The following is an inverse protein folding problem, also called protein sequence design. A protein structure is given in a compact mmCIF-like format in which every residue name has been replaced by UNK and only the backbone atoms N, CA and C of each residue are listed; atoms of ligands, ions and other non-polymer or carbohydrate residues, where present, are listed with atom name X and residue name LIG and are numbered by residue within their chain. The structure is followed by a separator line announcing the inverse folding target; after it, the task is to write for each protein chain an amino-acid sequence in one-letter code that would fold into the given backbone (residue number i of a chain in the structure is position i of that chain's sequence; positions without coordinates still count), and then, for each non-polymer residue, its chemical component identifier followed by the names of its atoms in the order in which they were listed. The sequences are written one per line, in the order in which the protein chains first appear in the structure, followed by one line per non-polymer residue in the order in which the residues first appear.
data_IF_799098601536
#
_entry.id   IF_799098601536
#
_cell.length_a   1.000
_cell.length_b   1.000
_cell.length_c   1.000
_cell.angle_alpha   90.00
_cell.angle_beta   90.00
_cell.angle_gamma   90.00
#
_symmetry.space_group_name_H-M   'P 1'
#
loop_
_entity.id
_entity.type
_entity.pdbx_description
1 polymer ?
#
# COMPACT_ATOMS: atom_id res chain seq x y z
N UNK A 1 16.61 25.98 23.50
CA UNK A 1 15.37 26.91 23.01
C UNK A 1 14.30 26.59 21.87
N UNK A 2 12.89 26.86 22.00
CA UNK A 2 12.37 26.44 21.11
C UNK A 2 12.13 27.51 20.18
N UNK A 3 12.65 27.52 18.96
CA UNK A 3 12.61 28.59 17.89
C UNK A 3 11.31 29.30 17.64
N UNK A 4 11.09 30.28 17.19
CA UNK A 4 9.65 30.97 17.24
C UNK A 4 9.20 30.27 15.90
N UNK A 5 10.45 30.59 14.47
CA UNK A 5 10.36 30.40 13.23
C UNK A 5 9.76 28.48 13.00
N UNK A 6 9.89 27.72 13.45
CA UNK A 6 10.39 26.36 14.13
C UNK A 6 8.84 25.87 14.29
N UNK A 7 8.01 26.30 14.92
CA UNK A 7 7.11 26.48 15.40
C UNK A 7 5.77 27.04 14.31
N UNK A 8 6.02 28.28 13.98
CA UNK A 8 5.11 28.61 12.89
C UNK A 8 5.12 27.88 11.80
N UNK A 9 6.50 27.59 11.42
CA UNK A 9 6.56 26.44 9.87
C UNK A 9 5.80 24.81 10.31
N UNK A 10 5.61 24.79 11.18
CA UNK A 10 4.81 23.23 11.93
C UNK A 10 3.56 23.55 11.86
N UNK A 11 2.70 24.68 12.12
CA UNK A 11 1.65 24.94 11.91
C UNK A 11 1.10 25.02 10.75
N UNK A 12 1.92 26.09 9.73
CA UNK A 12 2.17 26.56 8.41
C UNK A 12 1.74 24.88 6.97
N UNK A 13 2.43 23.82 7.67
CA UNK A 13 2.75 22.37 7.21
C UNK A 13 1.51 21.75 7.71
N UNK A 14 0.93 22.19 8.61
CA UNK A 14 -0.60 21.21 8.74
C UNK A 14 -1.66 22.29 8.16
N UNK A 15 -1.75 23.58 8.71
CA UNK A 15 -3.14 24.55 7.68
C UNK A 15 -2.88 24.53 6.60
N UNK A 16 -1.90 24.53 6.22
CA UNK A 16 -1.74 25.24 4.40
C UNK A 16 -1.30 24.14 3.63
N UNK A 17 -0.40 23.13 4.35
CA UNK A 17 0.81 22.63 3.35
C UNK A 17 0.11 21.15 3.30
N UNK A 18 -0.85 20.60 4.29
CA UNK A 18 -1.62 18.99 3.48
C UNK A 18 -1.05 17.92 4.71
N UNK A 19 0.12 18.68 5.76
CA UNK A 19 0.63 17.50 6.24
C UNK A 19 -0.85 16.61 7.30
N UNK A 20 -0.27 15.26 7.25
CA UNK A 20 -1.51 14.13 7.88
C UNK A 20 -0.90 13.44 8.09
N UNK A 21 -1.30 13.08 9.43
CA UNK A 21 -0.88 11.39 9.31
C UNK A 21 -1.89 10.49 8.84
N UNK A 22 -1.38 9.47 7.76
CA UNK A 22 -2.35 9.33 7.00
C UNK A 22 -3.14 7.92 7.70
N UNK A 23 -2.48 7.35 8.32
CA UNK A 23 -2.71 6.25 9.49
C UNK A 23 -1.78 5.86 11.09
N UNK A 24 -2.93 5.77 11.54
CA UNK A 24 -1.98 4.84 12.99
C UNK A 24 -3.21 3.16 12.58
N UNK A 25 -1.60 2.51 12.90
CA UNK A 25 -1.90 1.26 12.31
C UNK A 25 -1.45 -0.09 13.94
N UNK A 26 -2.41 -0.43 14.24
CA UNK A 26 -2.18 -1.57 15.20
C UNK A 26 -1.75 -3.11 14.34
N UNK A 27 -0.67 -3.37 14.48
CA UNK A 27 -0.25 -4.73 14.46
C UNK A 27 -1.05 -5.86 15.44
N UNK A 28 -1.40 -6.87 15.25
CA UNK A 28 -1.64 -7.48 16.09
C UNK A 28 -1.65 -9.43 15.66
N UNK A 29 -0.48 -10.09 16.49
CA UNK A 29 -0.35 -11.38 15.99
C UNK A 29 -1.60 -12.66 16.20
N UNK A 30 -2.12 -13.81 15.15
CA UNK A 30 -3.02 -13.98 15.59
C UNK A 30 -2.55 -15.57 15.78
N UNK A 31 -1.43 -15.70 15.72
CA UNK A 31 -0.94 -17.08 15.88
C UNK A 31 -1.67 -18.26 16.96
N UNK A 32 -1.75 -17.77 18.16
CA UNK A 32 -2.61 -17.94 19.18
C UNK A 32 -4.15 -18.06 19.19
N UNK A 33 -4.34 -17.87 17.80
CA UNK A 33 -5.92 -17.67 17.42
C UNK A 33 -5.71 -19.07 16.53
N UNK A 34 -4.91 -19.64 16.18
CA UNK A 34 -4.88 -20.97 15.57
C UNK A 34 -5.76 -22.02 16.04
N UNK A 35 -7.01 -22.93 15.25
CA UNK A 35 -7.68 -23.71 16.33
C UNK A 35 -8.17 -24.95 15.08
N UNK A 36 -8.64 -26.67 15.18
CA UNK A 36 -8.85 -27.41 14.43
C UNK A 36 -10.15 -27.13 13.86
N UNK A 37 -10.49 -26.40 14.57
CA UNK A 37 -12.43 -25.79 14.40
C UNK A 37 -12.35 -24.20 14.06
N UNK A 38 -12.91 -23.92 12.86
CA UNK A 38 -13.11 -22.61 11.91
C UNK A 38 -13.96 -21.80 12.79
N UNK A 39 -15.05 -21.99 13.47
CA UNK A 39 -15.70 -20.89 14.20
C UNK A 39 -15.24 -20.81 15.39
N UNK A 40 -14.27 -21.80 16.07
CA UNK A 40 -13.81 -21.70 17.41
C UNK A 40 -12.30 -20.26 16.82
N UNK A 41 -11.70 -20.74 15.89
CA UNK A 41 -10.89 -19.99 15.30
C UNK A 41 -11.17 -18.53 15.13
N UNK A 42 -12.27 -18.39 14.27
CA UNK A 42 -13.17 -17.00 14.06
C UNK A 42 -13.38 -16.04 15.61
N UNK A 43 -13.85 -17.11 16.26
CA UNK A 43 -14.32 -16.25 17.83
C UNK A 43 -12.98 -15.66 18.49
N UNK A 44 -12.17 -16.64 18.77
CA UNK A 44 -10.63 -16.21 19.08
C UNK A 44 -9.83 -14.90 18.13
N UNK A 45 -10.29 -14.46 16.99
CA UNK A 45 -9.85 -13.68 16.40
C UNK A 45 -10.65 -12.27 16.23
N UNK A 46 -11.71 -12.70 16.15
CA UNK A 46 -12.71 -11.83 17.10
C UNK A 46 -12.39 -10.94 18.32
N UNK A 47 -12.43 -11.85 19.10
CA UNK A 47 -12.20 -11.29 20.75
C UNK A 47 -10.64 -10.46 21.31
N UNK A 48 -9.63 -11.41 20.25
CA UNK A 48 -8.61 -10.70 20.32
C UNK A 48 -8.34 -9.37 19.77
N UNK A 49 -9.18 -8.94 18.57
CA UNK A 49 -9.20 -7.90 17.82
C UNK A 49 -9.49 -6.65 18.35
N UNK A 50 -10.84 -7.21 19.04
CA UNK A 50 -11.62 -6.21 19.86
C UNK A 50 -11.31 -5.92 21.40
N UNK A 51 -10.63 -7.07 21.64
CA UNK A 51 -9.70 -5.97 23.19
C UNK A 51 -8.33 -5.67 22.73
N UNK A 52 -7.71 -5.61 21.90
CA UNK A 52 -6.62 -5.15 21.96
C UNK A 52 -6.40 -4.00 20.82
N UNK A 53 -7.74 -3.57 19.82
CA UNK A 53 -7.67 -2.68 19.08
C UNK A 53 -8.83 -2.18 19.69
N UNK A 54 -9.59 -2.61 20.80
CA UNK A 54 -10.72 -1.41 21.10
C UNK A 54 -10.41 -0.23 21.25
N UNK A 55 -9.72 0.64 21.75
CA UNK A 55 -9.25 1.93 22.22
C UNK A 55 -8.18 2.86 20.98
N UNK A 56 -8.13 2.36 20.18
CA UNK A 56 -6.89 2.57 18.71
C UNK A 56 -7.69 4.15 18.34
N UNK A 57 -8.87 3.82 18.35
CA UNK A 57 -10.09 4.74 16.87
C UNK A 57 -9.89 6.13 18.30
N UNK A 58 -10.28 5.83 19.30
CA UNK A 58 -10.74 7.18 19.95
C UNK A 58 -9.28 7.27 20.49
N UNK A 59 -8.36 6.96 20.74
CA UNK A 59 -6.67 7.18 20.87
C UNK A 59 -6.03 8.30 19.62
N UNK A 60 -6.50 7.66 18.74
CA UNK A 60 -6.18 8.45 17.29
C UNK A 60 -6.65 9.93 17.27
N UNK A 61 -8.44 10.09 17.98
CA UNK A 61 -9.40 11.37 18.02
C UNK A 61 -8.86 12.02 19.09
N UNK A 62 -7.96 11.14 20.27
CA UNK A 62 -7.77 12.05 21.12
C UNK A 62 -6.51 13.42 21.35
N UNK A 63 -5.40 11.96 20.24
CA UNK A 63 -3.92 12.78 19.89
C UNK A 63 -4.49 14.55 18.35
N UNK A 64 -5.35 13.84 17.67
CA UNK A 64 -5.31 14.44 16.65
C UNK A 64 -6.08 15.97 17.45
N UNK A 65 -7.36 15.91 18.67
CA UNK A 65 -7.58 16.89 18.86
C UNK A 65 -6.47 17.68 19.61
N UNK A 66 -5.56 17.07 20.21
CA UNK A 66 -4.56 17.86 21.19
C UNK A 66 -3.40 18.05 20.61
N UNK A 67 -2.79 17.40 19.60
CA UNK A 67 -2.19 17.51 18.59
C UNK A 67 -2.29 18.86 17.76
N UNK A 68 -3.72 18.79 17.44
CA UNK A 68 -3.62 19.58 15.70
C UNK A 68 -3.57 19.15 14.87
N UNK A 69 -3.34 17.66 14.97
CA UNK A 69 -2.31 17.34 13.60
C UNK A 69 -3.59 16.06 13.44
N UNK A 70 -3.95 16.22 11.45
CA UNK A 70 -4.95 15.37 11.10
C UNK A 70 -4.78 13.75 11.22
N UNK A 71 -5.19 13.11 11.89
CA UNK A 71 -5.04 11.81 11.85
C UNK A 71 -6.13 10.71 10.69
N UNK A 72 -5.61 10.59 9.35
CA UNK A 72 -7.20 10.56 8.41
C UNK A 72 -7.57 8.94 8.83
N UNK A 73 -6.69 7.86 9.03
CA UNK A 73 -7.34 6.45 9.35
C UNK A 73 -6.16 5.94 10.13
N UNK A 74 -7.29 5.26 10.81
CA UNK A 74 -7.05 4.47 12.25
C UNK A 74 -7.49 2.58 11.40
N UNK A 75 -5.95 1.78 11.50
CA UNK A 75 -6.14 1.08 10.77
C UNK A 75 -5.81 -0.37 11.93
N UNK A 76 -6.20 -1.53 11.23
CA UNK A 76 -5.15 -2.96 12.18
C UNK A 76 -5.15 -3.97 10.96
N UNK A 77 -4.06 -4.36 11.24
CA UNK A 77 -2.97 -5.36 10.52
C UNK A 77 -3.05 -6.89 11.33
N UNK A 78 -3.44 -7.76 10.56
CA UNK A 78 -3.21 -9.11 11.47
C UNK A 78 -1.94 -10.11 10.53
N UNK A 79 -1.62 -10.89 11.15
CA UNK A 79 -0.91 -12.09 10.73
C UNK A 79 -1.92 -13.03 9.69
N UNK A 80 -0.99 -13.28 8.41
CA UNK A 80 -1.80 -13.63 7.43
C UNK A 80 -2.53 -15.04 7.69
N UNK A 81 -4.02 -14.63 7.36
CA UNK A 81 -4.89 -15.38 7.80
C UNK A 81 -4.82 -17.14 6.76
N UNK A 82 -3.98 -17.05 6.03
CA UNK A 82 -3.54 -18.63 5.39
C UNK A 82 -2.76 -19.30 6.88
N UNK A 83 -1.75 -18.48 7.65
CA UNK A 83 -1.51 -19.28 8.55
C UNK A 83 -1.95 -19.58 9.56
N UNK A 84 -3.07 -18.78 9.99
CA UNK A 84 -3.94 -19.11 10.89
C UNK A 84 -4.85 -20.07 10.73
N UNK A 85 -5.46 -20.15 9.63
CA UNK A 85 -6.67 -21.58 8.97
C UNK A 85 -5.66 -22.48 8.97
N UNK A 86 -4.95 -22.86 8.63
CA UNK A 86 -3.91 -24.33 8.51
C UNK A 86 -4.61 -25.48 9.17
N UNK A 87 -4.45 -25.39 10.36
CA UNK A 87 -4.88 -26.48 11.02
C UNK A 87 -6.27 -26.74 10.52
N UNK A 88 -7.39 -25.91 10.17
CA UNK A 88 -8.72 -25.83 10.26
C UNK A 88 -9.50 -26.89 9.13
N UNK A 89 -8.81 -27.68 8.03
CA UNK A 89 -9.32 -28.11 7.12
C UNK A 89 -9.92 -27.77 6.30
N UNK A 90 -10.70 -26.72 6.87
CA UNK A 90 -11.59 -25.52 5.66
C UNK A 90 -11.49 -25.36 4.66
N UNK A 91 -12.55 -25.71 4.00
CA UNK A 91 -12.58 -25.40 2.17
C UNK A 91 -12.67 -24.06 1.60
N UNK A 92 -13.11 -23.09 2.70
CA UNK A 92 -13.34 -21.69 2.57
C UNK A 92 -12.52 -20.57 3.65
N UNK A 93 -12.28 -19.93 3.79
CA UNK A 93 -11.85 -18.76 4.60
C UNK A 93 -12.46 -17.07 4.79
N UNK A 94 -13.63 -17.26 3.63
CA UNK A 94 -14.48 -16.44 4.29
C UNK A 94 -15.42 -16.27 5.27
N UNK A 95 -15.53 -16.96 6.11
CA UNK A 95 -15.87 -16.98 7.63
C UNK A 95 -14.74 -15.88 8.79
N UNK A 96 -13.68 -16.37 8.08
CA UNK A 96 -12.47 -15.69 8.57
C UNK A 96 -12.40 -13.88 8.16
N UNK A 97 -12.95 -13.81 7.19
CA UNK A 97 -12.95 -12.78 6.29
C UNK A 97 -14.00 -11.66 6.91
N UNK A 98 -15.24 -12.04 7.08
CA UNK A 98 -16.15 -11.69 8.01
C UNK A 98 -16.36 -12.08 9.72
N UNK A 99 -15.33 -12.29 10.06
CA UNK A 99 -15.12 -12.36 11.23
C UNK A 99 -14.15 -11.30 11.33
N UNK A 100 -13.24 -10.68 11.12
CA UNK A 100 -12.20 -9.55 10.62
C UNK A 100 -12.81 -8.49 10.59
N UNK A 101 -14.21 -8.39 9.52
CA UNK A 101 -14.86 -7.47 9.15
C UNK A 101 -15.85 -6.92 10.15
N UNK A 102 -16.80 -7.89 11.04
CA UNK A 102 -17.40 -7.51 12.42
C UNK A 102 -16.37 -7.15 13.05
N UNK A 103 -15.55 -7.54 13.43
CA UNK A 103 -13.90 -7.12 14.60
C UNK A 103 -13.85 -5.40 13.76
N UNK A 104 -13.74 -5.23 12.70
CA UNK A 104 -13.47 -3.73 12.17
C UNK A 104 -14.27 -2.73 12.22
N UNK A 105 -15.81 -3.14 12.11
CA UNK A 105 -16.72 -2.51 12.58
C UNK A 105 -17.15 -2.19 13.83
N UNK A 106 -17.07 -3.30 14.83
CA UNK A 106 -17.31 -2.97 16.27
C UNK A 106 -16.32 -1.85 17.00
N UNK A 107 -14.82 -2.16 16.38
CA UNK A 107 -13.86 -0.77 16.82
C UNK A 107 -13.52 0.29 15.95
N UNK A 108 -14.33 0.30 15.04
CA UNK A 108 -14.51 1.66 14.25
C UNK A 108 -13.46 1.70 13.16
N UNK A 109 -12.33 0.93 13.02
CA UNK A 109 -11.69 0.93 12.18
C UNK A 109 -12.11 1.51 10.48
N UNK A 110 -10.80 2.01 9.79
CA UNK A 110 -11.32 2.30 8.57
C UNK A 110 -10.96 1.22 7.65
N UNK A 111 -9.97 0.60 8.15
CA UNK A 111 -9.42 -1.29 7.06
C UNK A 111 -9.18 -1.87 7.88
N UNK A 112 -9.14 -2.78 7.96
CA UNK A 112 -8.41 -4.62 8.74
C UNK A 112 -7.76 -5.30 7.43
N UNK A 113 -6.41 -5.22 7.68
CA UNK A 113 -5.57 -6.26 6.43
C UNK A 113 -5.12 -7.56 7.40
N UNK A 114 -4.51 -8.45 6.40
CA UNK A 114 -3.89 -9.65 6.79
C UNK A 114 -4.47 -10.72 6.33
N UNK A 115 -6.07 -10.53 5.59
CA UNK A 115 -6.40 -11.47 5.01
C UNK A 115 -5.53 -11.90 3.82
N UNK A 116 -4.41 -12.90 3.82
CA UNK A 116 -3.69 -12.66 3.05
C UNK A 116 -2.55 -14.56 3.19
N UNK A 117 -1.87 -14.50 2.02
CA UNK A 117 -0.69 -15.58 1.92
C UNK A 117 0.42 -15.14 1.63
N UNK A 118 1.81 -15.65 2.39
CA UNK A 118 2.90 -15.42 1.69
C UNK A 118 3.35 -16.83 0.59
N UNK A 119 2.91 -16.99 -0.87
CA UNK A 119 3.30 -17.85 -1.63
C UNK A 119 4.90 -18.14 -2.59
N UNK A 120 5.47 -16.84 -1.90
CA UNK A 120 6.80 -16.62 -2.78
C UNK A 120 8.24 -17.84 -2.84
N UNK A 121 7.47 -18.59 -1.84
CA UNK A 121 8.63 -19.67 -1.87
C UNK A 121 7.43 -21.06 -2.24
N UNK A 122 6.62 -21.16 -1.70
CA UNK A 122 5.40 -22.28 -2.31
C UNK A 122 4.38 -22.06 -2.09
N UNK A 123 3.53 -22.57 -2.46
CA UNK A 123 2.11 -22.46 -1.88
C UNK A 123 1.33 -23.62 -1.48
N UNK A 124 0.94 -23.67 0.03
CA UNK A 124 0.29 -24.73 0.86
C UNK A 124 -0.93 -25.05 0.49
N UNK A 125 -1.62 -26.21 1.05
CA UNK A 125 -3.50 -26.19 0.65
C UNK A 125 -3.86 -24.87 1.00
N UNK A 126 -3.95 -24.52 2.18
CA UNK A 126 -4.37 -23.16 3.07
C UNK A 126 -3.91 -22.11 2.46
N UNK A 127 -3.07 -21.88 1.60
CA UNK A 127 -3.12 -20.76 0.95
C UNK A 127 -3.98 -20.54 -0.12
N UNK A 128 -3.73 -21.69 -0.84
CA UNK A 128 -4.70 -22.34 -1.84
C UNK A 128 -5.76 -21.84 -1.79
N UNK A 129 -6.64 -22.42 -0.68
CA UNK A 129 -7.77 -22.11 0.00
C UNK A 129 -8.23 -20.48 0.35
N UNK A 130 -7.55 -19.82 0.81
CA UNK A 130 -7.17 -17.96 1.19
C UNK A 130 -7.39 -18.05 -0.02
N UNK A 131 -6.83 -17.95 -1.01
CA UNK A 131 -6.33 -17.52 -2.33
C UNK A 131 -7.60 -17.68 -3.23
N UNK A 132 -8.40 -19.02 -3.25
CA UNK A 132 -9.73 -19.00 -3.92
C UNK A 132 -10.78 -18.24 -3.02
N UNK A 133 -10.47 -18.26 -1.83
CA UNK A 133 -11.83 -17.48 -1.16
C UNK A 133 -12.03 -15.77 -1.03
N UNK A 134 -10.85 -15.31 -1.80
CA UNK A 134 -10.70 -13.59 -2.19
C UNK A 134 -11.37 -13.19 -2.41
N UNK A 135 -12.36 -13.98 -3.54
CA UNK A 135 -13.16 -13.14 -4.31
C UNK A 135 -14.19 -12.71 -3.37
N UNK A 136 -14.96 -13.66 -3.17
CA UNK A 136 -16.10 -14.21 -2.73
C UNK A 136 -16.08 -13.30 -1.04
N UNK A 137 -14.63 -13.31 -0.51
CA UNK A 137 -14.71 -12.48 1.04
C UNK A 137 -14.25 -11.39 0.71
N UNK A 138 -13.91 -10.63 -0.59
CA UNK A 138 -14.12 -8.67 -0.46
C UNK A 138 -15.11 -8.99 -1.32
N UNK A 139 -15.77 -9.53 -2.29
CA UNK A 139 -17.21 -8.67 -2.42
C UNK A 139 -18.21 -8.77 -1.42
N UNK A 140 -18.18 -10.09 0.01
CA UNK A 140 -19.19 -9.71 1.23
C UNK A 140 -18.59 -9.07 2.53
N UNK A 141 -17.32 -8.37 2.31
CA UNK A 141 -16.75 -7.27 3.37
C UNK A 141 -16.68 -6.12 2.90
N UNK A 142 -16.74 -5.46 3.82
CA UNK A 142 -16.72 -4.00 3.55
C UNK A 142 -15.32 -3.91 3.74
N UNK A 143 -14.59 -3.76 5.24
CA UNK A 143 -13.67 -3.34 5.43
C UNK A 143 -12.18 -4.27 5.45
N UNK A 144 -12.34 -5.49 5.07
CA UNK A 144 -11.13 -6.58 4.85
C UNK A 144 -10.33 -5.82 4.03
N UNK A 145 -9.21 -5.96 3.90
CA UNK A 145 -8.58 -5.88 2.84
C UNK A 145 -7.45 -7.24 2.81
N UNK A 146 -6.89 -8.08 1.48
CA UNK A 146 -6.13 -8.99 0.92
C UNK A 146 -5.05 -8.76 0.38
N UNK A 147 -4.14 -9.16 0.27
CA UNK A 147 -3.14 -9.52 -0.27
C UNK A 147 -2.42 -10.83 -0.59
N UNK A 148 -1.16 -11.19 -1.52
CA UNK A 148 -0.55 -12.04 -1.65
C UNK A 148 0.73 -12.13 -2.23
N UNK A 149 1.59 -12.38 -1.46
CA UNK A 149 3.09 -12.49 -1.88
C UNK A 149 4.11 -13.40 -2.84
N UNK A 150 3.55 -12.99 -3.83
CA UNK A 150 4.05 -14.12 -4.88
C UNK A 150 5.55 -14.58 -5.62
N UNK A 151 6.49 -13.30 -5.05
CA UNK A 151 7.68 -13.31 -5.30
C UNK A 151 8.72 -12.37 -4.03
N UNK A 152 10.16 -13.05 -4.15
CA UNK A 152 10.99 -12.00 -3.37
C UNK A 152 12.17 -12.12 -4.43
N UNK A 153 13.31 -11.19 -3.71
CA UNK A 153 15.05 -11.12 -4.39
C UNK A 153 15.50 -12.60 -3.72
N UNK A 154 15.03 -12.94 -3.12
CA UNK A 154 15.50 -14.58 -2.32
C UNK A 154 14.94 -15.93 -3.26
N UNK A 155 13.75 -15.64 -3.11
CA UNK A 155 13.03 -17.16 -3.88
C UNK A 155 12.82 -17.38 -5.00
N UNK A 156 13.05 -15.86 -5.90
CA UNK A 156 12.53 -15.73 -7.05
C UNK A 156 10.98 -15.23 -7.23
N UNK A 157 10.12 -15.54 -8.33
CA UNK A 157 9.01 -15.56 -8.37
C UNK A 157 7.85 -16.56 -8.81
N UNK A 158 6.82 -16.87 -7.86
CA UNK A 158 6.15 -18.27 -7.99
C UNK A 158 4.90 -18.47 -9.25
N UNK A 159 5.36 -18.43 -10.27
CA UNK A 159 4.37 -18.04 -11.80
C UNK A 159 3.16 -18.86 -11.93
N UNK A 160 3.00 -19.97 -11.20
CA UNK A 160 1.75 -20.35 -10.79
C UNK A 160 0.87 -19.51 -9.63
N UNK A 161 1.75 -18.80 -8.68
CA UNK A 161 0.51 -17.66 -7.73
C UNK A 161 0.42 -17.55 -8.74
N UNK A 162 1.15 -16.57 -9.83
CA UNK A 162 0.68 -15.10 -10.55
C UNK A 162 -0.09 -15.50 -11.58
N UNK A 163 -0.49 -16.56 -12.19
CA UNK A 163 -1.50 -17.02 -13.13
C UNK A 163 -2.71 -17.31 -12.38
N UNK A 164 -2.58 -17.78 -10.84
CA UNK A 164 -3.70 -17.60 -10.19
C UNK A 164 -4.20 -16.27 -10.11
N UNK A 165 -3.37 -15.50 -9.18
CA UNK A 165 -3.99 -13.85 -9.39
C UNK A 165 -4.38 -13.18 -10.33
N UNK A 166 -4.08 -13.67 -11.48
CA UNK A 166 -4.81 -12.55 -12.87
C UNK A 166 -6.27 -13.66 -12.31
N UNK A 167 -6.87 -14.40 -12.18
CA UNK A 167 -7.78 -15.44 -12.32
C UNK A 167 -8.90 -14.53 -11.26
N UNK A 168 -8.20 -14.38 -10.00
CA UNK A 168 -8.74 -13.68 -8.51
C UNK A 168 -9.27 -12.64 -9.11
N UNK A 169 -7.83 -11.85 -9.63
CA UNK A 169 -8.53 -10.15 -10.01
C UNK A 169 -10.05 -10.71 -10.70
N UNK A 170 -9.88 -10.71 -11.76
CA UNK A 170 -10.67 -10.94 -13.03
C UNK A 170 -12.06 -11.83 -12.06
N UNK A 171 -12.08 -12.24 -10.88
CA UNK A 171 -13.26 -13.03 -10.66
C UNK A 171 -13.64 -11.91 -9.73
N UNK A 172 -12.81 -11.14 -8.77
CA UNK A 172 -13.19 -10.11 -7.57
C UNK A 172 -14.08 -8.89 -8.43
N UNK A 173 -13.29 -8.31 -9.48
CA UNK A 173 -13.73 -7.42 -10.52
C UNK A 173 -15.08 -8.11 -10.90
N UNK A 174 -15.66 -9.19 -11.42
CA UNK A 174 -16.74 -9.56 -11.96
C UNK A 174 -18.09 -9.80 -10.79
N UNK A 175 -17.76 -9.68 -9.35
CA UNK A 175 -18.35 -10.32 -8.01
C UNK A 175 -18.76 -8.51 -7.81
N UNK A 176 -18.09 -7.44 -7.74
CA UNK A 176 -18.79 -6.44 -7.50
C UNK A 176 -18.33 -5.52 -8.68
N UNK A 177 -19.24 -6.05 -9.63
CA UNK A 177 -19.27 -5.63 -11.08
C UNK A 177 -20.45 -4.11 -10.67
N UNK A 178 -21.49 -4.04 -10.64
CA UNK A 178 -22.21 -2.78 -9.64
C UNK A 178 -21.34 -1.61 -8.74
N UNK A 179 -20.66 -2.30 -8.36
CA UNK A 179 -19.50 -0.83 -7.54
C UNK A 179 -17.94 -1.21 -8.39
N UNK A 180 -17.94 -1.44 -9.75
CA UNK A 180 -16.86 -0.90 -10.52
C UNK A 180 -15.96 -1.79 -10.61
N UNK A 181 -15.83 -2.88 -9.59
CA UNK A 181 -14.68 -3.60 -9.33
C UNK A 181 -14.05 -3.72 -8.03
N UNK A 182 -15.04 -3.07 -7.14
CA UNK A 182 -14.14 -2.45 -6.11
C UNK A 182 -13.65 -3.59 -4.95
N UNK A 183 -13.34 -4.98 -5.27
CA UNK A 183 -12.88 -5.58 -4.93
C UNK A 183 -11.65 -5.75 -4.69
N UNK A 184 -11.22 -5.61 -6.44
CA UNK A 184 -9.92 -4.94 -6.61
C UNK A 184 -8.83 -3.91 -5.96
N UNK A 185 -9.76 -2.71 -5.45
CA UNK A 185 -9.18 -1.71 -4.94
C UNK A 185 -8.45 -2.16 -3.45
N UNK A 186 -9.12 -3.41 -2.88
CA UNK A 186 -8.62 -4.19 -1.60
C UNK A 186 -8.12 -5.17 -2.14
N UNK A 187 -7.11 -5.53 -2.81
CA UNK A 187 -6.58 -6.45 -3.42
C UNK A 187 -4.68 -6.11 -3.97
N UNK A 188 -4.35 -6.39 -3.02
CA UNK A 188 -2.55 -6.37 -3.36
C UNK A 188 -2.03 -7.56 -3.95
N UNK A 189 -1.42 -7.48 -4.84
CA UNK A 189 -0.27 -8.40 -5.06
C UNK A 189 1.10 -8.07 -5.17
N UNK A 190 1.38 -8.52 -4.07
CA UNK A 190 3.28 -8.09 -3.74
C UNK A 190 4.79 -8.87 -4.20
N UNK A 191 5.10 -8.70 -4.17
CA UNK A 191 6.75 -8.95 -3.95
C UNK A 191 7.75 -8.53 -3.10
N UNK A 192 8.53 -9.19 -2.38
CA UNK A 192 9.22 -8.66 -1.04
C UNK A 192 8.23 -7.47 -0.75
N UNK A 193 7.07 -8.54 0.19
CA UNK A 193 6.52 -7.09 1.16
C UNK A 193 6.94 -7.36 2.21
N UNK A 194 6.81 -6.18 2.70
CA UNK A 194 7.08 -5.51 3.80
C UNK A 194 6.00 -6.36 4.97
N UNK A 195 6.75 -6.38 5.97
CA UNK A 195 5.86 -7.12 7.34
C UNK A 195 5.22 -6.23 8.16
N UNK A 196 6.17 -5.62 8.48
CA UNK A 196 5.49 -3.80 9.29
C UNK A 196 4.81 -2.47 8.27
N UNK A 197 4.36 -3.21 6.79
CA UNK A 197 3.16 -1.97 6.42
C UNK A 197 2.19 -1.51 7.28
N UNK A 198 2.39 -0.03 7.74
CA UNK A 198 1.17 0.75 8.10
C UNK A 198 0.24 0.96 6.90
N UNK A 199 0.40 1.31 5.87
CA UNK A 199 -0.19 2.23 4.79
C UNK A 199 -0.78 1.61 3.35
N UNK A 200 -0.39 0.09 2.83
CA UNK A 200 -0.99 -0.44 1.98
C UNK A 200 -2.53 -1.06 2.53
N UNK A 201 -3.50 -1.11 1.50
CA UNK A 201 -4.76 -1.57 1.49
C UNK A 201 -4.03 -3.57 1.42
N UNK A 202 -4.32 -3.85 2.08
CA UNK A 202 -3.88 -5.69 2.22
C UNK A 202 -2.26 -5.37 3.31
N UNK A 203 -2.14 -4.38 3.69
CA UNK A 203 -1.03 -5.31 5.11
C UNK A 203 -1.29 -5.78 5.49
N UNK A 204 0.05 -6.44 6.06
CA UNK A 204 -0.16 -7.66 7.31
C UNK A 204 0.76 -7.67 8.45
N UNK A 205 0.62 -8.22 9.38
CA UNK A 205 1.31 -8.46 10.42
C UNK A 205 2.34 -9.67 10.31
N UNK A 206 3.60 -9.57 10.59
CA UNK A 206 4.53 -10.21 10.11
C UNK A 206 4.80 -11.23 11.46
N UNK A 207 5.27 -12.91 11.07
CA UNK A 207 5.21 -13.39 12.29
C UNK A 207 6.24 -13.61 13.04
N UNK A 208 7.20 -12.19 12.68
CA UNK A 208 8.21 -11.94 13.66
C UNK A 208 8.48 -10.94 14.06
N UNK A 209 7.02 -10.04 14.24
CA UNK A 209 6.89 -9.35 14.76
C UNK A 209 6.11 -9.21 16.33
N UNK A 210 6.25 -8.49 17.17
CA UNK A 210 5.81 -8.65 18.39
C UNK A 210 4.14 -9.18 18.78
N UNK A 211 3.80 -9.45 19.98
CA UNK A 211 2.57 -9.86 19.55
C UNK A 211 1.33 -8.49 19.36
N UNK A 212 1.69 -7.59 19.72
CA UNK A 212 1.16 -6.58 19.84
C UNK A 212 1.49 -4.97 19.29
N UNK A 213 1.97 -4.18 18.26
CA UNK A 213 2.42 -2.81 18.20
C UNK A 213 1.61 -1.82 17.69
N UNK A 214 2.33 -0.42 17.67
CA UNK A 214 1.52 0.36 16.75
C UNK A 214 2.58 0.87 15.77
N UNK A 215 2.16 1.20 14.95
CA UNK A 215 3.37 2.38 13.69
C UNK A 215 2.18 3.21 13.23
N UNK A 216 2.90 4.31 12.63
CA UNK A 216 2.32 5.21 12.12
C UNK A 216 2.98 5.77 10.83
N UNK A 217 1.63 6.13 10.06
CA UNK A 217 2.13 6.39 8.61
C UNK A 217 1.98 8.10 8.67
N UNK A 218 2.91 8.48 7.88
CA UNK A 218 2.98 10.30 7.84
C UNK A 218 3.42 10.39 6.34
N UNK A 219 2.46 11.64 5.80
CA UNK A 219 2.14 11.85 4.50
C UNK A 219 2.52 13.57 4.61
N UNK A 220 2.70 14.10 3.02
CA UNK A 220 2.84 15.18 2.86
C UNK A 220 3.36 15.76 1.78
N UNK A 221 3.13 15.22 0.59
CA UNK A 221 3.40 15.57 -1.11
C UNK A 221 3.21 17.32 -0.74
N UNK A 222 2.40 17.96 -0.22
CA UNK A 222 1.99 19.16 -0.70
C UNK A 222 3.23 20.00 0.60
N UNK A 223 3.47 19.59 1.51
CA UNK A 223 4.79 20.36 2.11
C UNK A 223 6.18 20.06 1.20
N UNK A 224 5.85 19.16 0.88
CA UNK A 224 7.67 18.85 -0.37
C UNK A 224 7.31 19.55 -1.09
N UNK A 225 6.02 19.71 -2.10
CA UNK A 225 5.98 20.93 -3.39
C UNK A 225 6.17 22.14 -2.98
N UNK A 226 5.40 22.34 -1.48
CA UNK A 226 5.81 23.98 -1.35
C UNK A 226 7.16 24.07 -1.20
N UNK A 227 7.79 23.48 -0.38
CA UNK A 227 9.64 23.48 -0.16
C UNK A 227 10.14 24.10 -1.10
N UNK A 228 9.73 22.91 -2.44
CA UNK A 228 10.50 23.46 -3.72
C UNK A 228 10.36 24.10 -4.57
N UNK A 229 8.96 25.08 -4.13
CA UNK A 229 8.61 26.45 -4.79
C UNK A 229 9.70 27.36 -4.54
N UNK A 230 10.25 27.01 -3.21
CA UNK A 230 11.43 27.99 -2.77
C UNK A 230 12.29 27.91 -3.43
N UNK A 231 12.92 27.07 -4.01
CA UNK A 231 14.51 26.61 -4.94
C UNK A 231 14.22 26.18 -6.34
N UNK A 232 12.66 27.01 -6.89
CA UNK A 232 12.51 26.96 -8.24
C UNK A 232 13.53 27.21 -9.10
N UNK A 233 14.05 26.42 -9.91
CA UNK A 233 15.03 26.15 -10.99
C UNK A 233 16.37 26.39 -10.41
N UNK A 234 16.70 25.97 -8.69
CA UNK A 234 17.63 25.60 -8.29
C UNK A 234 18.84 24.25 -8.87
N UNK A 235 20.01 23.93 -8.78
CA UNK A 235 20.17 22.96 -8.88
C UNK A 235 20.04 21.55 -8.68
N UNK A 236 20.03 20.25 -8.85
CA UNK A 236 19.38 19.15 -8.07
C UNK A 236 19.91 19.03 -6.64
N UNK A 237 21.58 19.19 -6.58
CA UNK A 237 21.79 19.22 -5.31
C UNK A 237 21.20 19.78 -4.17
N UNK A 238 20.68 21.36 -4.56
CA UNK A 238 19.70 22.26 -3.68
C UNK A 238 18.44 21.44 -3.45
N UNK A 239 17.64 21.17 -4.84
CA UNK A 239 16.63 20.12 -3.89
C UNK A 239 16.34 18.78 -3.67
N UNK A 240 17.82 18.10 -3.62
CA UNK A 240 17.76 17.18 -2.91
C UNK A 240 18.13 17.66 -1.30
N UNK A 241 18.62 18.25 -1.04
CA UNK A 241 18.79 18.79 0.48
C UNK A 241 17.85 19.38 0.80
N UNK A 242 16.81 20.01 -0.04
CA UNK A 242 15.29 20.60 0.95
C UNK A 242 14.66 19.27 0.56
N UNK A 243 14.21 18.17 -0.34
CA UNK A 243 13.64 17.33 0.00
C UNK A 243 13.79 16.53 1.53
N UNK A 244 15.45 16.10 1.27
CA UNK A 244 15.44 15.62 2.36
C UNK A 244 15.24 16.07 3.65
N UNK A 245 15.30 17.67 4.17
CA UNK A 245 15.25 18.32 5.15
C UNK A 245 13.74 18.39 5.46
N UNK A 246 12.62 18.88 4.33
CA UNK A 246 11.61 18.60 4.61
C UNK A 246 11.13 17.11 5.08
N UNK A 247 11.42 15.99 4.40
CA UNK A 247 11.22 14.66 4.97
C UNK A 247 11.74 14.58 6.20
N UNK A 248 12.68 14.67 6.57
CA UNK A 248 13.20 14.76 8.56
C UNK A 248 12.48 15.42 9.03
N UNK A 249 11.50 16.96 9.08
CA UNK A 249 10.28 17.43 9.75
C UNK A 249 9.40 16.66 9.13
N UNK A 250 8.34 16.38 8.61
CA UNK A 250 7.60 15.39 8.76
C UNK A 250 7.63 14.05 9.40
N UNK A 251 8.99 13.50 9.06
CA UNK A 251 8.91 12.44 9.87
C UNK A 251 8.95 12.30 11.27
N UNK A 252 9.75 13.71 11.96
CA UNK A 252 9.83 13.96 13.11
C UNK A 252 8.15 13.99 13.46
N UNK A 253 7.45 14.23 12.81
CA UNK A 253 5.82 14.64 13.66
C UNK A 253 4.99 13.34 13.51
N UNK A 254 5.27 12.65 12.25
CA UNK A 254 5.27 11.02 12.56
C UNK A 254 5.81 10.07 13.72
N UNK A 255 6.62 10.56 14.16
CA UNK A 255 7.56 10.06 15.44
C UNK A 255 6.80 10.47 16.79
N UNK A 256 6.39 11.65 16.96
CA UNK A 256 5.66 12.36 17.92
C UNK A 256 4.18 11.61 18.44
N UNK A 257 3.51 11.57 17.53
CA UNK A 257 2.27 11.00 17.16
C UNK A 257 2.15 8.89 17.85
N UNK A 258 3.64 8.64 17.13
CA UNK A 258 3.55 7.26 17.12
C UNK A 258 3.93 6.79 18.87
N UNK A 259 5.28 7.63 19.28
CA UNK A 259 5.31 7.39 20.52
C UNK A 259 4.38 8.12 21.37
N UNK A 260 3.34 9.01 21.38
CA UNK A 260 2.74 8.97 22.21
C UNK A 260 1.40 7.94 22.13
N UNK A 261 0.62 7.58 20.63
CA UNK A 261 -0.03 6.31 20.60
C UNK A 261 0.22 5.14 21.52
N UNK A 262 1.80 5.51 21.02
CA UNK A 262 2.53 4.10 21.81
C UNK A 262 2.10 4.27 23.81
N UNK A 263 1.92 4.93 23.86
CA UNK A 263 2.24 5.15 25.44
C UNK A 263 1.12 5.36 25.82
N UNK A 264 0.27 5.33 25.49
CA UNK A 264 -1.65 5.64 25.78
C UNK A 264 -2.12 3.95 25.51
N UNK A 265 -1.83 3.59 24.60
CA UNK A 265 -2.34 2.25 23.94
C UNK A 265 -1.73 1.34 24.89
N UNK A 266 -0.62 2.11 25.49
CA UNK A 266 0.24 1.08 26.53
C UNK A 266 0.74 -0.45 25.43
N UNK A 267 1.01 -0.08 24.01
CA UNK A 267 1.70 -1.24 23.12
C UNK A 267 3.30 -0.59 22.79
N UNK A 268 4.51 -1.58 22.23
CA UNK A 268 5.46 -1.08 22.04
C UNK A 268 5.21 -0.59 20.67
N UNK A 269 5.79 0.74 20.28
CA UNK A 269 5.93 1.61 19.01
C UNK A 269 7.05 0.81 17.91
N UNK A 270 6.58 0.27 16.95
CA UNK A 270 7.13 -0.24 16.06
C UNK A 270 7.39 0.44 15.37
N UNK A 271 7.29 1.05 13.69
CA UNK A 271 7.52 1.92 12.96
C UNK A 271 6.85 3.60 12.38
N UNK A 272 7.76 4.52 12.25
CA UNK A 272 7.07 5.28 11.51
C UNK A 272 7.28 5.45 9.82
N UNK A 273 6.64 4.93 8.87
CA UNK A 273 6.29 4.81 7.30
C UNK A 273 6.47 6.53 6.99
N UNK A 274 7.18 7.34 6.36
CA UNK A 274 7.14 8.57 5.54
C UNK A 274 7.02 8.16 4.16
N UNK A 275 5.85 7.65 3.77
CA UNK A 275 5.06 7.44 2.40
C UNK A 275 4.56 9.08 1.94
N UNK A 276 5.09 9.26 0.80
CA UNK A 276 4.72 10.87 0.21
C UNK A 276 3.15 10.13 -0.71
N UNK A 277 2.36 9.80 -0.09
CA UNK A 277 0.91 9.32 -0.49
C UNK A 277 -0.09 10.27 -1.02
N UNK A 278 -0.27 10.64 -1.85
CA UNK A 278 -0.98 11.76 -2.45
C UNK A 278 -2.50 11.63 -2.14
N UNK A 279 -3.37 12.68 -2.27
CA UNK A 279 -4.70 12.65 -1.78
C UNK A 279 -5.67 13.36 -3.09
N UNK A 280 -6.55 12.97 -3.68
CA UNK A 280 -7.26 13.29 -4.95
C UNK A 280 -7.13 15.17 -4.78
N UNK A 281 -6.94 15.64 -3.20
CA UNK A 281 -7.15 16.83 -3.30
C UNK A 281 -6.28 17.61 -3.88
N UNK A 282 -6.57 18.82 -4.08
CA UNK A 282 -5.65 19.94 -5.00
C UNK A 282 -4.79 20.23 -3.99
N UNK A 283 -3.08 20.27 -4.43
CA UNK A 283 -2.09 20.21 -3.65
C UNK A 283 -1.29 19.14 -2.62
N UNK A 284 -1.78 18.36 -2.74
CA UNK A 284 -1.04 16.63 -2.34
C UNK A 284 -1.17 15.53 -3.61
N UNK A 285 -0.52 16.38 -4.29
CA UNK A 285 0.26 15.30 -5.42
C UNK A 285 1.88 15.46 -5.85
N UNK A 286 1.69 13.89 -5.64
CA UNK A 286 3.39 13.65 -5.86
C UNK A 286 3.40 14.04 -7.72
N UNK A 287 3.03 13.85 -8.60
CA UNK A 287 2.82 14.19 -9.88
C UNK A 287 4.01 16.06 -9.97
N UNK A 288 2.53 16.46 -8.76
CA UNK A 288 3.19 17.73 -8.48
C UNK A 288 4.39 18.67 -8.25
N UNK A 289 4.96 17.95 -7.70
CA UNK A 289 6.02 17.48 -6.61
C UNK A 289 7.04 17.07 -7.79
N UNK A 290 6.84 16.62 -8.62
CA UNK A 290 8.05 15.99 -9.90
C UNK A 290 7.98 17.30 -10.91
N UNK A 291 6.99 17.84 -11.50
CA UNK A 291 7.07 18.99 -12.12
C UNK A 291 7.13 20.10 -11.14
N UNK A 292 6.97 20.43 -10.63
CA UNK A 292 8.02 21.32 -9.98
C UNK A 292 9.65 21.42 -9.68
N UNK A 293 9.93 20.08 -10.40
CA UNK A 293 11.35 19.65 -10.59
C UNK A 293 12.20 20.32 -11.79
N UNK A 294 10.95 20.92 -12.87
CA UNK A 294 11.11 21.39 -14.19
C UNK A 294 10.38 20.64 -15.10
N UNK A 295 9.57 19.56 -15.16
CA UNK A 295 8.80 18.69 -15.81
C UNK A 295 7.68 19.25 -16.26
N UNK A 296 7.71 19.37 -17.35
CA UNK A 296 6.21 19.76 -18.24
C UNK A 296 5.41 18.98 -17.49
N UNK A 297 5.30 17.89 -17.38
CA UNK A 297 4.30 17.14 -17.06
C UNK A 297 5.21 15.36 -16.32
N UNK A 298 4.36 14.83 -15.63
CA UNK A 298 4.25 13.65 -14.94
C UNK A 298 4.44 12.44 -16.51
N UNK A 299 4.96 11.17 -16.80
CA UNK A 299 5.48 10.34 -17.76
C UNK A 299 6.19 10.59 -18.94
N UNK A 300 6.48 12.16 -18.84
CA UNK A 300 7.73 12.57 -19.90
C UNK A 300 8.84 11.99 -19.76
N UNK A 301 10.06 12.30 -20.72
CA UNK A 301 10.86 12.09 -20.49
C UNK A 301 12.17 12.86 -19.20
N UNK A 302 12.57 12.18 -18.22
CA UNK A 302 12.95 12.66 -17.11
C UNK A 302 12.14 12.65 -15.97
N UNK A 303 11.10 12.34 -15.92
CA UNK A 303 9.61 11.37 -14.61
C UNK A 303 10.59 10.33 -14.03
N UNK A 304 10.96 9.34 -14.37
CA UNK A 304 11.93 8.15 -14.12
C UNK A 304 13.35 9.03 -12.91
N UNK A 305 13.90 10.02 -13.84
CA UNK A 305 14.94 10.76 -13.12
C UNK A 305 14.54 11.25 -11.46
N UNK A 306 13.65 12.21 -12.06
CA UNK A 306 13.12 13.11 -11.02
C UNK A 306 12.70 12.26 -9.82
N UNK A 307 11.54 11.03 -9.39
CA UNK A 307 11.11 9.99 -8.85
C UNK A 307 12.56 10.03 -8.15
N UNK A 308 13.03 9.16 -9.10
CA UNK A 308 14.74 8.61 -8.37
C UNK A 308 15.14 9.21 -7.24
N UNK A 309 15.65 10.66 -7.87
CA UNK A 309 15.88 12.17 -6.80
C UNK A 309 14.65 12.38 -5.30
N UNK A 310 13.94 12.21 -6.05
CA UNK A 310 12.85 12.41 -5.12
C UNK A 310 12.90 11.19 -3.93
N UNK A 311 12.49 10.02 -4.44
CA UNK A 311 12.37 8.77 -3.52
C UNK A 311 13.94 8.67 -2.66
N UNK A 312 15.16 8.66 -2.60
CA UNK A 312 16.49 8.62 -2.38
C UNK A 312 16.31 9.83 -1.24
N UNK A 313 16.10 10.73 -1.38
CA UNK A 313 16.35 11.94 -0.91
C UNK A 313 14.83 12.06 0.65
N UNK A 314 13.92 11.27 0.39
CA UNK A 314 12.86 11.37 1.26
C UNK A 314 13.26 10.47 2.27
N UNK A 315 13.76 8.88 1.96
CA UNK A 315 14.21 8.12 2.63
C UNK A 315 15.70 8.68 3.04
N UNK A 316 16.59 8.96 2.86
CA UNK A 316 17.16 9.68 3.81
C UNK A 316 17.04 10.80 5.23
N UNK A 317 16.03 11.13 4.65
CA UNK A 317 15.69 12.53 5.41
C UNK A 317 14.84 11.94 6.16
N UNK A 318 14.18 10.58 6.14
CA UNK A 318 13.25 9.81 7.35
C UNK A 318 14.58 8.91 8.13
N UNK A 319 15.17 8.02 7.47
CA UNK A 319 16.42 7.85 8.48
C UNK A 319 17.46 8.63 9.26
N UNK A 320 17.73 9.58 8.68
CA UNK A 320 17.77 10.71 9.81
C UNK A 320 17.03 10.93 11.26
N UNK A 321 15.97 10.77 10.76
CA UNK A 321 14.53 11.72 11.69
C UNK A 321 14.50 10.53 12.90
N UNK A 322 14.46 9.44 12.70
CA UNK A 322 13.86 8.35 13.43
C UNK A 322 15.21 6.91 13.13
N UNK A 323 15.39 6.34 14.41
CA UNK A 323 15.55 4.91 14.23
C UNK A 323 14.47 3.94 14.10
N UNK A 324 13.49 4.15 13.52
CA UNK A 324 12.03 3.62 13.72
C UNK A 324 11.30 3.53 12.51
N UNK A 325 12.34 3.89 11.81
CA UNK A 325 11.85 4.30 10.25
C UNK A 325 11.84 2.95 9.59
N UNK A 326 10.62 2.47 8.71
CA UNK A 326 10.34 0.82 8.12
C UNK A 326 9.13 0.74 7.12
N UNK A 327 8.29 0.08 7.24
CA UNK A 327 7.40 0.18 5.77
C UNK A 327 8.07 0.03 4.65
N UNK A 328 6.88 0.94 3.90
CA UNK A 328 7.59 1.05 1.94
C UNK A 328 8.51 2.91 2.01
N UNK A 329 8.30 3.51 3.13
CA UNK A 329 8.80 4.82 3.04
C UNK A 329 9.58 5.54 1.64
N UNK A 330 8.79 6.82 1.30
CA UNK A 330 9.41 6.76 -0.17
C UNK A 330 8.46 7.62 -0.87
N UNK A 331 8.01 7.69 -1.81
CA UNK A 331 7.56 7.90 -2.69
C UNK A 331 6.67 7.02 -3.37
N UNK A 332 4.99 7.12 -3.05
CA UNK A 332 3.72 6.66 -3.87
C UNK A 332 3.43 7.14 -5.44
N UNK A 333 2.72 6.10 -6.12
CA UNK A 333 2.40 6.72 -8.02
C UNK A 333 1.27 6.36 -7.62
N UNK A 334 -0.24 6.40 -6.95
CA UNK A 334 -1.22 5.54 -7.84
C UNK A 334 -2.19 6.73 -8.49
N UNK A 335 -2.38 6.03 -9.44
CA UNK A 335 -3.19 6.60 -10.19
C UNK A 335 -4.48 7.76 -9.90
N UNK A 336 -5.03 6.47 -9.01
CA UNK A 336 -6.99 7.18 -8.93
C UNK A 336 -6.66 8.52 -7.83
N UNK A 337 -5.28 8.36 -7.16
CA UNK A 337 -5.30 9.12 -5.35
C UNK A 337 -3.97 10.38 -6.32
N UNK A 338 -4.22 10.73 -7.16
CA UNK A 338 -3.26 11.72 -7.06
C UNK A 338 -3.81 12.27 -8.36
N UNK A 339 -4.04 13.78 -8.25
CA UNK A 339 -4.39 14.72 -9.44
C UNK A 339 -3.92 14.67 -10.60
N UNK A 340 -2.71 15.20 -10.47
CA UNK A 340 -1.22 14.87 -11.62
C UNK A 340 -1.82 13.87 -12.18
N UNK A 341 -1.08 12.41 -11.73
CA UNK A 341 -1.25 11.59 -12.10
C UNK A 341 -2.34 10.92 -12.94
N UNK A 342 -3.88 11.50 -12.76
CA UNK A 342 -4.69 11.27 -13.47
C UNK A 342 -5.07 12.25 -14.23
N UNK A 343 -5.04 13.18 -14.30
CA UNK A 343 -5.13 14.29 -15.68
C UNK A 343 -3.63 13.64 -16.32
N UNK A 344 -2.40 13.48 -16.27
CA UNK A 344 -0.90 13.13 -17.19
C UNK A 344 -1.92 11.39 -18.23
N UNK A 345 -2.68 10.74 -17.28
CA UNK A 345 -3.54 9.29 -17.62
C UNK A 345 -4.06 9.78 -18.79
N UNK A 346 -5.25 10.56 -18.10
CA UNK A 346 -6.12 11.04 -19.55
C UNK A 346 -5.59 11.94 -20.81
N UNK A 347 -4.37 12.56 -20.35
CA UNK A 347 -3.97 13.43 -21.56
C UNK A 347 -2.91 12.01 -22.48
N UNK A 348 -2.96 11.16 -21.82
CA UNK A 348 -2.14 9.80 -22.57
C UNK A 348 -0.57 9.89 -22.53
N UNK A 349 -0.13 10.83 -21.37
CA UNK A 349 1.09 11.03 -21.53
C UNK A 349 1.99 10.11 -20.08
N UNK A 350 0.92 9.40 -19.11
CA UNK A 350 1.06 8.29 -18.56
C UNK A 350 0.42 7.24 -19.24
N UNK A 351 1.61 5.81 -19.52
CA UNK A 351 0.92 5.13 -19.43
C UNK A 351 1.28 3.38 -18.79
N UNK A 352 1.06 2.50 -19.02
CA UNK A 352 1.40 1.47 -17.64
C UNK A 352 3.07 1.30 -17.79
N UNK A 353 3.13 0.99 -19.15
CA UNK A 353 4.62 0.91 -19.54
C UNK A 353 5.82 2.01 -18.75
N UNK A 354 5.11 2.97 -18.86
CA UNK A 354 5.73 4.38 -18.08
C UNK A 354 5.52 4.25 -16.61
N UNK A 355 4.76 3.94 -15.97
CA UNK A 355 4.54 3.74 -14.61
C UNK A 355 5.21 2.51 -14.12
N UNK A 356 5.55 1.71 -15.00
CA UNK A 356 6.02 -0.22 -14.68
C UNK A 356 7.82 0.53 -14.92
N UNK A 357 8.47 1.56 -15.57
CA UNK A 357 9.56 2.04 -15.88
C UNK A 357 9.66 3.50 -14.17
N UNK A 358 8.72 4.04 -13.82
CA UNK A 358 8.94 4.70 -12.56
C UNK A 358 8.81 3.63 -11.78
N UNK A 359 7.91 2.21 -11.33
CA UNK A 359 8.25 1.81 -10.48
C UNK A 359 9.66 1.05 -10.08
N UNK A 360 10.34 1.19 -10.88
CA UNK A 360 12.03 1.05 -10.55
C UNK A 360 12.75 1.48 -9.59
N UNK A 361 11.76 2.58 -9.32
CA UNK A 361 12.81 3.71 -8.53
C UNK A 361 11.61 4.31 -7.30
N UNK A 362 10.37 4.09 -7.35
CA UNK A 362 9.29 4.77 -6.49
C UNK A 362 9.76 3.39 -4.70
N UNK A 363 8.33 3.84 -4.06
CA UNK A 363 8.80 2.65 -2.86
C UNK A 363 7.32 1.90 -3.10
N UNK A 364 6.64 1.74 -3.59
CA UNK A 364 5.42 0.67 -3.76
C UNK A 364 5.79 0.08 -5.41
N UNK A 365 4.75 0.62 -6.62
CA UNK A 365 4.66 -0.19 -7.55
C UNK A 365 3.69 0.41 -8.20
N UNK A 366 2.40 -0.28 -8.88
CA UNK A 366 1.39 0.06 -10.00
C UNK A 366 0.70 -0.39 -9.03
N UNK A 367 0.01 0.86 -9.09
CA UNK A 367 -1.34 1.66 -7.78
C UNK A 367 -2.20 2.02 -8.37
N UNK A 368 -3.52 1.29 -7.83
CA UNK A 368 -4.83 1.91 -8.59
C UNK A 368 -5.29 1.91 -9.69
N UNK A 369 -4.58 1.26 -10.63
CA UNK A 369 -4.85 0.95 -12.25
C UNK A 369 -5.63 0.49 -12.73
N UNK A 370 -6.84 1.17 -12.87
CA UNK A 370 -7.95 0.97 -14.07
C UNK A 370 -7.72 0.57 -15.30
N UNK A 371 -8.09 -0.44 -15.81
CA UNK A 371 -8.20 -1.28 -16.98
C UNK A 371 -9.26 -1.26 -17.76
N UNK A 372 -9.98 -1.78 -19.07
CA UNK A 372 -10.93 -2.22 -19.27
C UNK A 372 -10.96 -3.42 -18.83
N UNK A 373 -12.55 -3.34 -18.74
CA UNK A 373 -13.34 -4.99 -17.79
C UNK A 373 -12.83 -6.16 -18.76
N UNK A 374 -12.76 -5.87 -20.18
CA UNK A 374 -12.69 -7.12 -20.78
C UNK A 374 -10.91 -7.83 -20.94
N UNK A 375 -10.15 -6.81 -20.14
CA UNK A 375 -9.05 -7.40 -19.66
C UNK A 375 -8.46 -9.12 -19.26
N UNK A 376 -7.70 -9.62 -20.21
CA UNK A 376 -7.91 -10.96 -20.31
C UNK A 376 -7.07 -11.40 -18.79
N UNK A 377 -7.25 -12.38 -17.96
CA UNK A 377 -6.44 -12.48 -16.46
C UNK A 377 -4.82 -12.76 -16.95
N UNK A 378 -4.57 -13.29 -17.85
CA UNK A 378 -3.11 -13.70 -18.44
C UNK A 378 -2.44 -12.40 -18.67
N UNK A 379 -3.17 -11.57 -19.24
CA UNK A 379 -2.09 -10.07 -19.50
C UNK A 379 -2.42 -9.53 -18.18
N UNK A 380 -3.17 -9.66 -16.90
CA UNK A 380 -3.09 -9.15 -15.33
C UNK A 380 -1.65 -9.78 -15.09
N UNK A 381 -2.12 -11.29 -15.50
CA UNK A 381 -0.90 -12.02 -14.43
C UNK A 381 0.71 -11.52 -15.26
N UNK A 382 0.69 -11.42 -16.49
CA UNK A 382 1.69 -10.61 -16.96
C UNK A 382 2.34 -9.33 -16.37
N UNK A 383 1.54 -8.59 -16.31
CA UNK A 383 1.82 -7.33 -15.54
C UNK A 383 2.30 -7.44 -14.14
N UNK A 384 1.52 -8.59 -13.24
CA UNK A 384 1.92 -8.67 -12.40
C UNK A 384 3.55 -9.19 -12.41
N UNK A 385 3.95 -10.14 -12.92
CA UNK A 385 4.97 -10.79 -13.16
C UNK A 385 6.25 -9.94 -13.46
N UNK A 386 5.73 -8.55 -14.48
CA UNK A 386 6.82 -7.79 -14.58
C UNK A 386 7.27 -6.89 -13.43
N UNK A 387 6.30 -6.58 -12.92
CA UNK A 387 6.13 -5.71 -11.35
C UNK A 387 7.09 -6.93 -10.41
N UNK A 388 6.56 -7.96 -10.45
CA UNK A 388 7.30 -8.67 -9.39
C UNK A 388 9.40 -9.15 -9.82
N UNK A 389 8.91 -8.98 -11.21
CA UNK A 389 10.43 -9.43 -11.95
C UNK A 389 11.24 -7.76 -11.45
N UNK A 390 10.14 -6.60 -11.59
CA UNK A 390 11.15 -5.34 -11.08
C UNK A 390 11.30 -5.10 -9.31
N UNK A 391 10.79 -5.90 -8.69
CA UNK A 391 10.89 -5.58 -7.16
C UNK A 391 12.16 -6.48 -7.03
N UNK A 392 11.83 -8.05 -7.41
CA UNK A 392 12.87 -9.20 -7.43
C UNK A 392 14.26 -8.45 -7.73
N UNK A 393 14.65 -7.61 -8.78
CA UNK A 393 15.85 -7.31 -9.53
C UNK A 393 16.45 -6.57 -8.58
N UNK A 394 15.78 -5.29 -8.07
CA UNK A 394 15.67 -4.22 -7.42
C UNK A 394 15.77 -4.33 -5.84
N UNK A 395 15.36 -5.67 -5.46
CA UNK A 395 15.46 -5.87 -4.03
C UNK A 395 14.75 -4.49 -3.39
N UNK A 396 13.94 -3.95 -3.88
CA UNK A 396 12.51 -3.34 -3.03
C UNK A 396 10.82 -4.39 -3.53
N UNK A 397 10.44 -4.00 -2.53
CA UNK A 397 9.01 -4.22 -2.70
C UNK A 397 8.09 -3.69 -3.88
N UNK A 398 7.89 -4.45 -4.96
CA UNK A 398 6.45 -3.79 -5.53
C UNK A 398 5.24 -4.96 -5.17
N UNK A 399 3.72 -3.66 -5.07
CA UNK A 399 2.78 -3.95 -5.17
C UNK A 399 1.93 -3.78 -6.80
N UNK A 400 1.07 -4.33 -6.86
CA UNK A 400 0.07 -4.49 -7.88
C UNK A 400 -1.41 -4.56 -7.65
N UNK A 401 -1.92 -3.36 -7.66
CA UNK A 401 -3.23 -3.13 -7.38
C UNK A 401 -4.01 -2.34 -8.65
N UNK A 402 -4.36 -3.85 -9.99
CA UNK A 402 -5.18 -3.77 -10.94
C UNK A 402 -6.83 -3.81 -11.05
N UNK A 403 -7.49 -2.95 -11.69
CA UNK A 403 -8.88 -2.95 -11.36
C UNK A 403 -9.20 -3.21 -12.74
N UNK A 404 -9.85 -4.14 -13.28
CA UNK A 404 -10.67 -4.36 -14.48
C UNK A 404 -11.45 -4.38 -14.19
N UNK A 405 -11.95 -2.51 -15.18
CA UNK A 405 -13.73 -2.19 -15.02
C UNK A 405 -14.38 -2.56 -15.21
N UNK A 406 -15.51 -3.39 -14.75
CA UNK A 406 -16.55 -4.22 -15.75
C UNK A 406 -17.66 -3.18 -16.46
N UNK A 407 -17.34 -3.81 -17.45
CA UNK A 407 -18.79 -2.74 -18.62
C UNK A 407 -17.91 -1.18 -19.08
N UNK A 408 -16.18 -0.77 -18.64
CA UNK A 408 -15.79 0.40 -19.14
C UNK A 408 -14.53 -0.16 -19.87
N UNK A 409 -14.47 1.14 -20.87
CA UNK A 409 -13.31 1.02 -21.67
C UNK A 409 -12.64 2.16 -21.28
N UNK A 410 -11.21 2.36 -22.57
CA UNK A 410 -10.24 3.23 -22.68
C UNK A 410 -10.84 4.55 -22.74
N UNK A 411 -10.39 5.43 -21.81
CA UNK A 411 -11.31 6.58 -21.61
C UNK A 411 -12.71 7.54 -20.67
N UNK A 412 -13.43 5.78 -20.09
CA UNK A 412 -13.65 5.79 -18.87
C UNK A 412 -13.65 6.37 -18.04
N UNK A 413 -13.97 6.71 -16.90
CA UNK A 413 -13.74 7.19 -15.77
C UNK A 413 -14.20 6.11 -14.39
N UNK A 414 -13.51 5.52 -13.08
CA UNK A 414 -14.29 4.71 -11.97
C UNK A 414 -14.10 5.27 -10.95
N UNK A 415 -15.21 5.66 -10.76
CA UNK A 415 -15.38 5.80 -9.22
C UNK A 415 -14.99 5.23 -8.01
N UNK A 416 -13.86 5.06 -7.24
CA UNK A 416 -13.73 4.50 -6.01
C UNK A 416 -14.32 5.15 -4.60
N UNK A 417 -14.57 6.80 -4.73
CA UNK A 417 -14.87 7.64 -3.18
C UNK A 417 -14.04 7.35 -2.66
N UNK A 418 -14.06 8.56 -1.65
CA UNK A 418 -12.89 8.84 -0.11
C UNK A 418 -12.12 8.89 -0.90
N UNK A 419 -10.92 8.64 -0.21
CA UNK A 419 -9.16 8.72 -0.52
C UNK A 419 -8.97 8.06 -1.85
N UNK A 420 -10.07 6.68 -2.34
CA UNK A 420 -9.26 6.00 -3.04
C UNK A 420 -9.74 6.96 -4.68
N UNK A 421 -10.37 7.75 -4.52
CA UNK A 421 -10.24 8.84 -5.70
C UNK A 421 -10.75 8.13 -6.88
N UNK A 422 -10.66 8.60 -7.79
CA UNK A 422 -11.11 8.16 -9.18
C UNK A 422 -9.93 7.89 -10.26
N UNK A 423 -10.20 6.69 -11.02
CA UNK A 423 -9.14 6.45 -11.97
C UNK A 423 -9.81 6.52 -13.71
N UNK A 424 -9.04 7.03 -14.53
CA UNK A 424 -9.33 7.13 -15.95
C UNK A 424 -9.18 5.35 -16.19
N UNK A 425 -9.75 4.82 -16.96
CA UNK A 425 -9.45 3.55 -17.35
C UNK A 425 -8.10 3.65 -18.52
N UNK A 426 -6.98 2.98 -18.00
CA UNK A 426 -6.08 3.29 -18.95
C UNK A 426 -5.72 2.10 -19.74
N UNK A 427 -4.91 2.46 -21.58
CA UNK A 427 -5.37 1.54 -22.23
C UNK A 427 -3.89 0.34 -22.29
N UNK A 428 -4.52 -1.09 -22.38
CA UNK A 428 -3.42 -2.02 -22.16
C UNK A 428 -2.89 -2.54 -23.56
N UNK A 429 -1.48 -2.60 -23.31
CA UNK A 429 -0.99 -3.79 -24.31
C UNK A 429 -2.00 -4.85 -25.11
N UNK A 430 -2.46 -5.34 -26.14
CA UNK A 430 -3.42 -6.61 -26.36
C UNK A 430 -2.15 -7.28 -26.92
N UNK A 431 -0.78 -7.76 -26.83
CA UNK A 431 -0.70 -8.86 -27.28
C UNK A 431 -0.52 -9.99 -25.86
N UNK A 432 -1.20 -10.80 -26.68
CA UNK A 432 -1.08 -11.86 -25.63
C UNK A 432 0.00 -12.39 -24.73
N UNK A 433 -0.22 -12.39 -23.42
CA UNK A 433 1.24 -13.55 -22.68
C UNK A 433 0.24 -14.83 -22.53
N UNK A 434 -0.88 -15.20 -23.08
CA UNK A 434 -1.01 -16.67 -22.79
C UNK A 434 -0.06 -17.78 -22.47
N UNK A 435 0.57 -17.60 -23.37
CA UNK A 435 1.76 -19.11 -23.42
C UNK A 435 2.65 -18.70 -22.44
N UNK A 436 3.18 -17.35 -22.16
CA UNK A 436 4.06 -17.53 -21.56
C UNK A 436 3.65 -17.51 -19.69
N UNK A 437 2.37 -16.94 -19.70
CA UNK A 437 1.33 -17.40 -18.45
C UNK A 437 1.68 -18.90 -18.33
N UNK A 438 1.02 -19.70 -19.22
CA UNK A 438 0.86 -21.19 -19.28
C UNK A 438 1.78 -22.11 -18.69
N UNK A 439 3.70 -21.51 -18.76
CA UNK A 439 4.55 -22.15 -18.41
C UNK A 439 4.49 -22.40 -17.01
N UNK A 440 4.11 -21.62 -16.03
CA UNK A 440 3.96 -21.72 -14.68
C UNK A 440 5.18 -21.91 -14.35
N UNK A 441 5.49 -22.86 -13.09
CA UNK A 441 6.70 -23.17 -12.06
C UNK A 441 7.35 -21.59 -11.48
N UNK A 442 8.22 -21.70 -11.34
CA UNK A 442 9.23 -20.50 -10.76
C UNK A 442 9.85 -19.64 -12.11
N UNK A 443 10.26 -18.83 -11.52
CA UNK A 443 11.03 -17.78 -12.12
C UNK A 443 12.51 -18.00 -11.16
N UNK A 444 13.63 -18.34 -11.10
CA UNK A 444 14.59 -18.41 -10.19
C UNK A 444 14.96 -17.10 -9.15
N UNK A 445 15.78 -17.37 -8.57
CA UNK A 445 15.81 -16.27 -7.83
C UNK A 445 17.29 -15.31 -8.37
N UNK A 446 17.46 -13.84 -8.44
CA UNK A 446 18.63 -13.36 -9.45
C UNK A 446 19.91 -13.65 -8.34
N UNK A 447 20.84 -13.70 -9.49
CA UNK A 447 22.40 -13.60 -8.82
C UNK A 447 23.14 -13.20 -7.77
N UNK A 448 22.79 -11.85 -7.76
CA UNK A 448 22.59 -11.11 -6.53
C UNK A 448 22.04 -11.15 -5.25
N UNK A 449 21.19 -12.33 -5.63
CA UNK A 449 20.52 -12.74 -4.10
C UNK A 449 21.43 -14.01 -3.09
N UNK A 450 22.57 -13.96 -3.79
CA UNK A 450 23.55 -14.89 -3.32
C UNK A 450 23.95 -14.49 -2.61
N UNK A 451 24.62 -13.38 -2.43
CA UNK A 451 25.31 -12.19 -1.37
C UNK A 451 24.93 -12.26 -0.31
N UNK A 452 25.54 -12.88 1.00
CA UNK A 452 25.39 -13.45 2.03
C UNK A 452 26.50 -12.73 3.00
#
# INVERSE_FOLDING_TARGET
MINRSEILQTIAMIDQQHLDIRTITMGISLLDCADTDIERSCTKVYDKICRLAGDLVRTGEDIEAEFGIPIVNKRVSVTPISLVGAGTGAQSYVPYAKALDRAAHEIGVNFLGGFSALVHKGMTESDRVLIASIPEALAETELVCASVNVGSTRAGINMDAVAEMGRTVKRAAALTADQGGMACAKLVVFANAVEDNPFMAGAFHGVGEPECEVHVGVSGPGVVQHALQSVHGQPFDVVAETVKKTAFRITRMGQLVAQEASARLGVPFGIVDLSLAPTPAVGDSVAAVLEEMGLESVGGPGTTAALALLNDAVKKGGVMASSHVGGLSGAFIPVSEDAGMIAAAEAGRLTIEKLEAMTCVCSVGLDMIAVPGDTPAETISAIIADEAAIGMINNKTTAVRIIPAPGKQVGDTVAFGGLLGSAPVMPVNRCSAADFIARGGRMPAPLHSLKN
#
